data_IF_746175758307
#
_entry.id   IF_746175758307
#
_cell.length_a   1.000
_cell.length_b   1.000
_cell.length_c   1.000
_cell.angle_alpha   90.00
_cell.angle_beta   90.00
_cell.angle_gamma   90.00
#
_symmetry.space_group_name_H-M   'P 1'
#
loop_
_entity.id
_entity.type
_entity.pdbx_description
1 polymer ?
#
# COMPACT_ATOMS: atom_id res chain seq x y z
N UNK A 1 5.93 9.55 27.17
CA UNK A 1 6.09 8.29 27.28
C UNK A 1 5.15 7.49 26.48
N UNK A 2 5.35 6.71 25.26
CA UNK A 2 4.18 6.43 24.73
C UNK A 2 4.10 5.07 24.63
N UNK A 3 3.00 4.33 25.30
CA UNK A 3 3.59 2.87 25.27
C UNK A 3 3.28 2.39 23.89
N UNK A 4 4.26 1.46 23.87
CA UNK A 4 4.40 0.49 22.81
C UNK A 4 3.45 -0.24 22.48
N UNK A 5 2.06 -0.30 21.12
CA UNK A 5 1.10 -0.90 21.30
C UNK A 5 1.89 -2.09 20.19
N UNK A 6 1.35 -3.26 19.86
CA UNK A 6 1.49 -4.47 19.23
C UNK A 6 1.74 -3.63 17.49
N UNK A 7 0.36 -2.57 17.55
CA UNK A 7 0.75 -1.80 16.03
C UNK A 7 1.93 -1.40 15.42
N UNK A 8 2.29 -1.09 16.94
CA UNK A 8 3.72 0.03 16.14
C UNK A 8 4.44 -0.67 16.06
N UNK A 9 5.28 -1.78 16.42
CA UNK A 9 6.38 -2.70 16.46
C UNK A 9 6.10 -3.06 14.59
N UNK A 10 4.76 -3.57 14.44
CA UNK A 10 4.55 -3.69 12.77
C UNK A 10 5.44 -2.96 12.10
N UNK A 11 4.72 -1.68 12.04
CA UNK A 11 5.02 -0.61 11.49
C UNK A 11 6.25 -0.13 11.25
N UNK A 12 7.01 -0.20 12.54
CA UNK A 12 8.73 -0.08 12.90
C UNK A 12 9.69 -1.01 12.20
N UNK A 13 8.90 -2.14 11.65
CA UNK A 13 9.24 -3.23 11.47
C UNK A 13 9.80 -3.18 9.49
N UNK A 14 8.17 -2.72 9.57
CA UNK A 14 8.35 -2.47 8.01
C UNK A 14 9.41 -1.02 7.75
N UNK A 15 9.33 -0.40 8.21
CA UNK A 15 10.09 0.95 8.31
C UNK A 15 11.91 0.40 7.91
N UNK A 16 12.23 -0.31 8.96
CA UNK A 16 13.32 -1.23 8.77
C UNK A 16 13.40 -1.76 7.29
N UNK A 17 12.76 -2.51 7.00
CA UNK A 17 12.97 -3.99 5.98
C UNK A 17 12.28 -2.95 4.94
N UNK A 18 11.81 -2.27 4.58
CA UNK A 18 11.79 -0.73 3.04
C UNK A 18 12.84 0.08 2.95
N UNK A 19 13.93 0.39 4.26
CA UNK A 19 15.01 0.79 4.29
C UNK A 19 16.47 0.27 3.46
N UNK A 20 16.18 -0.95 3.46
CA UNK A 20 16.92 -1.68 2.72
C UNK A 20 16.68 -2.68 1.56
N UNK A 21 17.60 -2.81 0.14
CA UNK A 21 17.16 -3.53 -0.66
C UNK A 21 16.98 -4.89 -0.57
N UNK A 22 18.02 -5.27 0.43
CA UNK A 22 17.87 -7.47 0.54
C UNK A 22 16.97 -7.13 1.56
N UNK A 23 16.14 -6.77 1.91
CA UNK A 23 15.14 -7.05 2.50
C UNK A 23 13.94 -6.63 2.21
N UNK A 24 13.73 -5.92 1.08
CA UNK A 24 12.18 -5.32 0.34
C UNK A 24 11.53 -6.91 0.32
N UNK A 25 12.19 -7.55 -0.42
CA UNK A 25 11.25 -9.52 -0.70
C UNK A 25 10.27 -9.83 0.89
N UNK A 26 11.00 -9.42 2.05
CA UNK A 26 10.43 -9.60 3.24
C UNK A 26 9.63 -8.44 4.23
N UNK A 27 9.21 -7.21 3.06
CA UNK A 27 8.78 -6.35 3.83
C UNK A 27 7.20 -6.38 2.86
N UNK A 28 7.78 -6.87 1.54
CA UNK A 28 6.10 -7.25 0.86
C UNK A 28 5.98 -8.53 1.61
N UNK A 29 6.58 -9.31 1.44
CA UNK A 29 5.80 -10.71 2.04
C UNK A 29 4.90 -10.31 3.39
N UNK A 30 5.43 -9.83 4.29
CA UNK A 30 4.79 -9.16 5.56
C UNK A 30 3.84 -8.70 5.56
N UNK A 31 3.64 -7.51 4.28
CA UNK A 31 2.33 -6.41 4.22
C UNK A 31 1.40 -7.31 3.28
N UNK A 32 1.62 -8.28 2.66
CA UNK A 32 0.59 -9.52 1.88
C UNK A 32 -0.01 -9.94 3.16
N UNK A 33 0.55 -10.13 3.71
CA UNK A 33 0.09 -11.54 5.34
C UNK A 33 -0.80 -10.55 6.10
N UNK A 34 -0.50 -9.58 6.30
CA UNK A 34 -1.21 -8.54 6.83
C UNK A 34 -2.57 -8.01 6.25
N UNK A 35 -2.47 -7.93 5.68
CA UNK A 35 -3.48 -7.50 4.59
C UNK A 35 -4.35 -8.80 3.98
N UNK A 36 -3.84 -9.99 3.92
CA UNK A 36 -4.95 -11.66 4.52
C UNK A 36 -5.36 -11.21 5.57
N UNK A 37 -4.57 -11.43 6.49
CA UNK A 37 -4.82 -12.08 8.23
C UNK A 37 -5.92 -10.31 8.73
N UNK A 38 -5.56 -9.21 8.24
CA UNK A 38 -6.67 -8.11 8.74
C UNK A 38 -7.89 -7.83 8.26
N UNK A 39 -8.94 -8.22 8.62
CA UNK A 39 -10.13 -7.97 7.51
C UNK A 39 -10.99 -7.86 9.21
N UNK A 40 -11.45 -6.34 9.46
CA UNK A 40 -12.09 -5.73 8.53
C UNK A 40 -10.78 -3.98 8.23
N UNK A 41 -9.65 -4.22 9.47
CA UNK A 41 -8.84 -3.24 9.65
C UNK A 41 -7.81 -2.93 8.46
N UNK A 42 -8.04 -3.69 7.38
CA UNK A 42 -6.86 -3.51 6.04
C UNK A 42 -7.42 -2.61 4.88
N UNK A 43 -7.85 -1.56 5.12
CA UNK A 43 -8.56 -0.04 4.60
C UNK A 43 -7.33 0.56 4.74
N UNK A 44 -7.00 0.70 2.69
CA UNK A 44 -5.92 1.92 2.51
C UNK A 44 -5.29 2.77 3.36
N UNK A 45 -6.47 3.84 3.51
CA UNK A 45 -6.02 5.32 3.78
C UNK A 45 -5.37 4.86 5.58
N UNK A 46 -6.53 4.19 5.87
CA UNK A 46 -5.97 3.34 7.80
C UNK A 46 -3.98 2.94 7.85
N UNK A 47 -4.16 1.94 6.37
CA UNK A 47 -2.80 1.42 6.66
C UNK A 47 -1.41 2.60 5.99
N UNK A 48 -2.19 3.30 5.30
CA UNK A 48 -1.03 4.66 5.11
C UNK A 48 -0.86 5.69 6.02
N UNK A 49 -1.98 6.12 6.86
CA UNK A 49 -2.09 6.92 8.32
C UNK A 49 -1.27 5.80 9.34
N UNK A 50 -2.04 4.81 9.37
CA UNK A 50 -0.72 3.98 10.85
C UNK A 50 0.31 3.88 10.24
N UNK A 51 1.41 3.52 9.11
CA UNK A 51 2.69 4.21 8.51
C UNK A 51 3.22 5.25 8.53
N UNK A 52 2.60 6.37 8.23
CA UNK A 52 2.85 7.79 8.39
C UNK A 52 3.44 8.13 9.62
N UNK A 53 2.07 7.65 10.66
CA UNK A 53 1.99 7.92 12.30
C UNK A 53 3.06 7.52 13.10
N UNK A 54 3.63 6.37 12.61
CA UNK A 54 4.67 5.32 12.65
C UNK A 54 5.99 6.13 12.45
N UNK A 55 5.99 6.73 11.57
CA UNK A 55 7.54 7.18 10.86
C UNK A 55 7.19 8.36 11.59
N UNK A 56 6.46 9.51 11.46
CA UNK A 56 6.76 10.67 12.86
C UNK A 56 6.83 10.35 14.20
N UNK A 57 6.38 9.06 14.72
CA UNK A 57 6.32 8.64 15.99
C UNK A 57 7.90 8.19 16.25
N UNK A 58 8.44 7.29 15.13
CA UNK A 58 9.68 6.52 15.61
C UNK A 58 10.86 7.36 14.69
N UNK A 59 10.57 8.57 13.86
CA UNK A 59 11.67 9.25 12.94
C UNK A 59 12.04 8.56 11.90
N UNK A 60 11.53 7.57 11.21
CA UNK A 60 11.50 7.19 10.25
C UNK A 60 11.23 8.67 8.76
N UNK A 61 11.64 8.16 7.79
CA UNK A 61 11.36 8.99 6.63
C UNK A 61 10.18 7.68 6.01
N UNK A 62 9.36 8.54 5.87
CA UNK A 62 8.28 7.70 4.34
C UNK A 62 8.61 7.49 3.42
N UNK A 63 8.98 5.77 3.48
CA UNK A 63 9.28 5.37 2.10
C UNK A 63 8.19 5.03 0.90
N UNK A 64 8.12 5.68 0.16
CA UNK A 64 7.85 5.25 -1.22
C UNK A 64 7.23 4.23 -1.81
N UNK A 65 8.06 2.66 -1.79
CA UNK A 65 7.85 1.95 -1.50
C UNK A 65 6.96 0.84 -0.88
N UNK A 66 6.61 1.40 0.05
CA UNK A 66 5.76 0.54 0.98
C UNK A 66 4.47 0.68 0.63
N UNK A 67 4.51 1.90 0.02
CA UNK A 67 2.96 2.15 -0.66
C UNK A 67 2.29 0.69 -2.12
N UNK A 68 3.91 1.04 -2.54
CA UNK A 68 4.15 -0.11 -4.08
C UNK A 68 3.45 -1.83 -3.46
N UNK A 69 3.66 -2.05 -2.03
CA UNK A 69 3.73 -3.12 -1.41
C UNK A 69 2.24 -3.09 -0.82
N UNK A 70 1.68 -2.28 -0.66
CA UNK A 70 0.64 -2.30 -0.64
C UNK A 70 -0.50 -2.50 -1.34
N UNK A 71 0.25 -2.03 -2.25
CA UNK A 71 -1.03 -2.09 -3.72
C UNK A 71 -1.03 -3.55 -4.25
N UNK A 72 0.14 -4.11 -4.30
CA UNK A 72 0.94 -5.74 -4.45
C UNK A 72 0.03 -6.24 -3.33
N UNK A 73 -0.31 -5.93 -2.16
CA UNK A 73 -1.02 -6.79 -0.90
C UNK A 73 -2.76 -6.90 -1.32
N UNK A 74 -3.20 -5.94 -2.21
CA UNK A 74 -4.24 -5.68 -2.23
C UNK A 74 -4.81 -6.30 -3.68
N UNK A 75 -3.70 -6.58 -4.26
CA UNK A 75 -3.72 -7.30 -6.11
C UNK A 75 -3.71 -8.88 -5.53
N UNK A 76 -3.19 -8.96 -4.69
CA UNK A 76 -2.59 -10.45 -4.61
C UNK A 76 -4.10 -10.96 -3.66
N UNK A 77 -4.90 -10.43 -2.86
CA UNK A 77 -5.84 -10.31 -2.21
C UNK A 77 -7.01 -10.02 -2.84
N UNK A 78 -6.97 -9.72 -4.24
CA UNK A 78 -8.34 -9.25 -4.98
C UNK A 78 -9.18 -8.12 -4.92
N UNK A 79 -8.43 -7.44 -3.56
CA UNK A 79 -9.54 -6.41 -3.31
C UNK A 79 -8.98 -5.24 -4.19
N UNK A 80 -9.49 -5.46 -5.55
CA UNK A 80 -9.28 -4.31 -6.72
C UNK A 80 -9.45 -2.87 -6.36
N UNK A 81 -10.93 -2.71 -5.64
CA UNK A 81 -11.17 -1.50 -4.89
C UNK A 81 -10.60 -1.16 -4.14
N UNK A 82 -9.88 -1.51 -3.17
CA UNK A 82 -8.87 -1.12 -2.42
C UNK A 82 -6.89 -0.50 -2.81
N UNK A 83 -7.18 -1.64 -4.11
CA UNK A 83 -6.07 -1.53 -5.02
C UNK A 83 -6.27 -0.08 -5.57
N UNK A 84 -7.49 0.32 -5.87
CA UNK A 84 -7.90 2.03 -7.07
C UNK A 84 -7.62 2.85 -5.76
N UNK A 85 -8.20 2.79 -4.75
CA UNK A 85 -8.19 3.88 -3.72
C UNK A 85 -6.85 3.92 -3.17
N UNK A 86 -5.71 3.25 -3.04
CA UNK A 86 -4.25 3.25 -2.78
C UNK A 86 -3.68 3.82 -3.71
N UNK A 87 -3.94 3.82 -5.03
CA UNK A 87 -3.05 4.74 -6.28
C UNK A 87 -4.06 5.93 -6.22
N UNK A 88 -5.50 6.17 -5.92
CA UNK A 88 -5.60 7.46 -5.74
C UNK A 88 -4.76 8.13 -4.55
N UNK A 89 -4.77 7.46 -2.98
CA UNK A 89 -3.83 8.12 -2.40
C UNK A 89 -2.63 8.60 -2.38
N UNK A 90 -1.63 7.44 -3.25
CA UNK A 90 -0.58 8.04 -3.58
C UNK A 90 -0.22 9.29 -4.98
N UNK A 91 -1.33 9.18 -5.70
CA UNK A 91 -1.59 10.36 -6.73
C UNK A 91 -1.72 11.62 -5.60
N UNK A 92 -2.83 11.68 -4.71
CA UNK A 92 -2.88 12.73 -3.67
C UNK A 92 -1.93 13.26 -3.12
N UNK A 93 -0.32 12.10 -2.81
CA UNK A 93 0.98 12.20 -1.85
C UNK A 93 1.72 12.88 -2.78
N UNK A 94 1.64 12.61 -4.02
CA UNK A 94 2.64 13.39 -4.64
C UNK A 94 3.56 11.74 -5.17
N UNK A 95 2.83 10.76 -4.81
CA UNK A 95 3.82 9.52 -4.95
C UNK A 95 3.81 8.92 -6.04
N UNK A 96 4.84 8.39 -7.10
CA UNK A 96 4.62 7.83 -7.99
C UNK A 96 4.25 6.31 -8.16
N UNK A 97 3.43 5.44 -8.71
CA UNK A 97 3.24 4.12 -8.43
C UNK A 97 4.08 3.42 -9.71
N UNK A 98 4.06 2.18 -9.22
CA UNK A 98 4.94 1.13 -10.24
C UNK A 98 4.08 0.69 -11.21
N UNK A 99 4.24 1.52 -12.31
CA UNK A 99 3.56 1.00 -13.95
C UNK A 99 3.21 -0.56 -13.23
N UNK A 100 3.58 -1.71 -12.97
CA UNK A 100 3.53 -3.05 -13.31
C UNK A 100 2.34 -3.47 -12.30
N UNK A 101 2.16 -2.29 -11.09
CA UNK A 101 0.75 -2.84 -10.01
C UNK A 101 -0.41 -1.54 -10.82
N UNK A 102 -0.32 -0.49 -11.33
CA UNK A 102 -1.05 0.10 -11.73
C UNK A 102 -1.93 -0.95 -12.98
N UNK A 103 -1.36 -1.30 -13.92
CA UNK A 103 -1.48 -2.69 -15.34
C UNK A 103 -2.13 -3.47 -14.55
N UNK A 104 -1.62 -4.11 -13.35
CA UNK A 104 -2.21 -5.06 -12.84
C UNK A 104 -3.73 -4.90 -12.29
N UNK A 105 -3.53 -3.78 -11.77
CA UNK A 105 -5.04 -3.00 -10.68
C UNK A 105 -6.04 -3.30 -12.51
N UNK A 106 -5.91 -2.18 -13.42
CA UNK A 106 -6.37 -1.83 -14.63
C UNK A 106 -6.87 -2.98 -15.47
N UNK A 107 -5.75 -4.06 -15.51
CA UNK A 107 -6.12 -5.43 -15.97
C UNK A 107 -7.44 -5.89 -15.24
N UNK A 108 -7.39 -5.82 -13.76
CA UNK A 108 -8.50 -6.20 -12.93
C UNK A 108 -9.60 -5.51 -13.44
N UNK A 109 -9.57 -4.09 -13.64
CA UNK A 109 -10.67 -3.61 -13.93
C UNK A 109 -11.63 -4.09 -15.31
N UNK A 110 -10.92 -4.14 -16.15
CA UNK A 110 -11.44 -4.38 -17.12
C UNK A 110 -12.06 -6.02 -17.38
N UNK A 111 -11.08 -7.21 -16.36
CA UNK A 111 -11.76 -7.95 -16.63
C UNK A 111 -12.95 -8.60 -15.58
N UNK A 112 -13.26 -7.60 -15.04
CA UNK A 112 -14.61 -7.54 -14.13
C UNK A 112 -15.47 -6.36 -15.09
N UNK A 113 -15.27 -6.02 -16.10
CA UNK A 113 -15.92 -4.96 -17.06
C UNK A 113 -16.08 -3.73 -16.07
N UNK A 114 -15.44 -3.25 -15.38
CA UNK A 114 -15.29 -1.73 -15.04
C UNK A 114 -14.91 -0.86 -15.86
N UNK A 115 -14.90 -0.42 -17.27
CA UNK A 115 -14.36 0.26 -18.06
C UNK A 115 -14.20 1.71 -17.55
N UNK A 116 -15.49 2.02 -17.28
CA UNK A 116 -15.37 3.52 -16.69
C UNK A 116 -14.38 3.86 -15.61
N UNK A 117 -14.40 3.17 -14.88
CA UNK A 117 -13.09 3.14 -13.34
C UNK A 117 -11.97 2.69 -13.97
N UNK A 118 -11.85 1.60 -14.97
CA UNK A 118 -10.40 2.19 -15.65
C UNK A 118 -9.51 3.02 -16.11
N UNK A 119 -10.88 4.12 -17.05
CA UNK A 119 -10.44 4.70 -17.96
C UNK A 119 -10.60 6.01 -16.62
N UNK A 120 -11.15 6.28 -16.25
CA UNK A 120 -10.83 7.36 -14.93
C UNK A 120 -9.48 7.56 -13.97
N UNK A 121 -8.81 5.71 -13.80
CA UNK A 121 -7.84 5.51 -13.18
C UNK A 121 -6.51 6.06 -14.52
N UNK A 122 -6.86 5.83 -15.17
CA UNK A 122 -5.97 5.82 -16.36
C UNK A 122 -5.47 7.30 -16.38
N UNK A 123 -6.63 8.10 -16.86
CA UNK A 123 -6.79 9.40 -16.51
C UNK A 123 -5.98 10.59 -15.75
N UNK A 124 -5.90 9.86 -14.16
CA UNK A 124 -5.51 10.56 -13.26
C UNK A 124 -4.28 10.32 -13.14
N UNK A 125 -3.29 9.48 -14.44
CA UNK A 125 -2.07 8.90 -14.33
C UNK A 125 -0.99 9.53 -15.57
N UNK A 126 -2.26 10.01 -16.42
CA UNK A 126 -1.55 11.14 -17.66
C UNK A 126 -1.27 12.52 -17.85
#
# INVERSE_FOLDING_TARGET
PGSFEDGDAFWVLIHILVASPETYGRANELLIRYVASSNPTAMPNVLVSNFVDSAKSFGFEVNSRAFNYFLNAYIKERKTDFAVDCINLMVELGVIPFVRYVNSTLTALIRRNSISEAHELYSKLV
#
